data_IF_717693356713
#
_entry.id   IF_717693356713
#
_cell.length_a   1.000
_cell.length_b   1.000
_cell.length_c   1.000
_cell.angle_alpha   90.00
_cell.angle_beta   90.00
_cell.angle_gamma   90.00
#
_symmetry.space_group_name_H-M   'P 1'
#
loop_
_entity.id
_entity.type
_entity.pdbx_description
1 polymer ?
#
# COMPACT_ATOMS: atom_id res chain seq x y z
N UNK A 1 -3.04 30.28 22.44
CA UNK A 1 -4.35 30.19 21.67
C UNK A 1 -4.05 28.98 20.44
N UNK A 2 -4.37 28.09 20.56
CA UNK A 2 -4.13 26.94 19.24
C UNK A 2 -4.92 27.29 17.77
N UNK A 3 -4.37 27.73 16.99
CA UNK A 3 -4.75 28.56 15.91
C UNK A 3 -4.65 26.81 15.23
N UNK A 4 -5.74 25.74 15.23
CA UNK A 4 -5.84 24.24 14.99
C UNK A 4 -6.30 24.65 13.32
N UNK A 5 -5.71 24.18 11.75
CA UNK A 5 -5.90 24.27 10.73
C UNK A 5 -7.28 23.93 10.03
N UNK A 6 -8.67 24.55 10.01
CA UNK A 6 -9.29 24.53 9.76
C UNK A 6 -9.05 24.34 8.03
N UNK A 7 -7.92 24.84 7.53
CA UNK A 7 -7.45 25.07 6.04
C UNK A 7 -7.50 23.87 5.47
N UNK A 8 -6.93 23.02 6.14
CA UNK A 8 -6.06 21.92 6.05
C UNK A 8 -7.12 20.51 5.92
N UNK A 9 -7.97 20.64 6.71
CA UNK A 9 -9.72 19.94 6.99
C UNK A 9 -10.63 19.88 5.91
N UNK A 10 -10.64 21.66 5.23
CA UNK A 10 -11.29 21.57 4.08
C UNK A 10 -10.97 21.14 2.79
N UNK A 11 -9.72 21.85 2.73
CA UNK A 11 -8.92 20.73 1.41
C UNK A 11 -8.42 19.63 1.24
N UNK A 12 -8.26 18.65 2.75
CA UNK A 12 -8.46 17.24 2.35
C UNK A 12 -9.85 17.00 2.17
N UNK A 13 -11.30 17.32 2.56
CA UNK A 13 -12.77 17.05 2.47
C UNK A 13 -13.11 17.19 0.78
N UNK A 14 -12.33 19.15 -0.05
CA UNK A 14 -12.54 19.07 -1.36
C UNK A 14 -11.74 17.76 -2.00
N UNK A 15 -10.85 17.53 -1.93
CA UNK A 15 -9.49 16.70 -2.51
C UNK A 15 -10.50 15.14 -2.06
N UNK A 16 -10.74 14.49 -0.94
CA UNK A 16 -11.39 13.61 -0.99
C UNK A 16 -12.92 13.07 -1.92
N UNK A 17 -13.29 14.52 -2.25
CA UNK A 17 -14.92 14.29 -2.99
C UNK A 17 -14.22 14.18 -4.18
N UNK A 18 -12.94 14.87 -5.08
CA UNK A 18 -12.66 15.05 -6.04
C UNK A 18 -12.18 13.69 -6.36
N UNK A 19 -11.68 12.96 -5.84
CA UNK A 19 -10.90 11.33 -6.14
C UNK A 19 -12.69 10.65 -5.75
N UNK A 20 -12.90 10.47 -5.35
CA UNK A 20 -14.37 10.01 -4.73
C UNK A 20 -15.36 9.66 -6.69
N UNK A 21 -15.36 11.13 -6.82
CA UNK A 21 -15.80 11.62 -8.32
C UNK A 21 -15.35 11.10 -9.48
N UNK A 22 -14.37 11.12 -9.56
CA UNK A 22 -12.88 10.41 -10.42
C UNK A 22 -13.23 8.69 -10.78
N UNK A 23 -13.03 8.14 -9.30
CA UNK A 23 -13.31 6.90 -9.29
C UNK A 23 -14.43 6.27 -9.72
N UNK A 24 -15.92 7.04 -9.49
CA UNK A 24 -17.05 6.65 -10.04
C UNK A 24 -17.22 6.88 -11.51
N UNK A 25 -16.42 7.58 -12.07
CA UNK A 25 -16.52 7.87 -13.14
C UNK A 25 -15.70 6.97 -14.19
N UNK A 26 -14.55 6.52 -13.87
CA UNK A 26 -13.59 5.33 -14.45
C UNK A 26 -14.46 4.02 -14.28
N UNK A 27 -15.20 3.74 -13.23
CA UNK A 27 -16.14 2.23 -13.00
C UNK A 27 -17.01 2.20 -14.09
N UNK A 28 -17.95 3.61 -14.07
CA UNK A 28 -19.13 3.55 -14.93
C UNK A 28 -18.68 3.45 -17.14
N UNK A 29 -17.21 4.53 -16.50
CA UNK A 29 -16.64 3.62 -18.17
C UNK A 29 -16.51 2.56 -18.42
N UNK A 30 -15.67 1.21 -17.39
CA UNK A 30 -15.75 -0.06 -17.39
C UNK A 30 -17.01 -0.74 -17.43
N UNK A 31 -18.30 -0.17 -17.08
CA UNK A 31 -19.48 -1.09 -17.80
C UNK A 31 -20.21 -0.97 -18.76
N UNK A 32 -19.87 0.07 -19.42
CA UNK A 32 -20.28 0.55 -21.06
C UNK A 32 -19.70 -0.14 -22.57
N UNK A 33 -18.59 -1.05 -21.61
CA UNK A 33 -18.18 -1.74 -23.15
C UNK A 33 -18.25 -3.27 -23.20
N UNK A 34 -18.93 -3.84 -22.40
CA UNK A 34 -19.74 -5.19 -22.27
C UNK A 34 -20.90 -5.65 -23.21
N UNK A 35 -20.84 -4.98 -24.20
CA UNK A 35 -22.23 -5.23 -25.39
C UNK A 35 -21.86 -6.73 -26.27
N UNK A 36 -22.16 -7.59 -25.80
CA UNK A 36 -22.18 -9.05 -26.70
C UNK A 36 -23.01 -9.41 -28.20
N UNK A 37 -22.66 -10.11 -29.39
CA UNK A 37 -22.91 -11.53 -29.50
C UNK A 37 -21.98 -12.31 -30.11
N UNK A 38 -22.31 -13.66 -31.05
CA UNK A 38 -23.13 -14.58 -30.73
C UNK A 38 -22.59 -16.25 -30.17
N UNK A 39 -23.55 -16.78 -29.85
CA UNK A 39 -23.05 -18.52 -29.57
C UNK A 39 -22.29 -19.42 -30.81
N UNK A 40 -22.11 -20.37 -30.31
CA UNK A 40 -21.80 -21.90 -30.60
C UNK A 40 -20.29 -22.41 -30.89
N UNK A 41 -20.47 -23.28 -29.90
CA UNK A 41 -20.05 -24.70 -29.96
C UNK A 41 -19.31 -25.61 -28.35
N UNK A 42 -20.52 -26.36 -27.79
CA UNK A 42 -19.48 -27.55 -26.80
C UNK A 42 -19.31 -27.53 -25.98
N UNK A 43 -19.73 -27.85 -24.97
CA UNK A 43 -18.37 -28.79 -23.76
C UNK A 43 -17.73 -29.03 -23.86
N UNK A 44 -17.03 -27.58 -22.82
CA UNK A 44 -15.70 -28.71 -21.76
C UNK A 44 -16.84 -27.90 -20.63
N UNK A 45 -17.03 -28.55 -19.45
CA UNK A 45 -17.45 -28.52 -18.40
C UNK A 45 -16.41 -27.31 -17.56
N UNK A 46 -16.36 -26.07 -18.21
CA UNK A 46 -15.30 -25.00 -17.16
C UNK A 46 -16.34 -23.88 -16.78
N UNK A 47 -15.70 -24.14 -15.33
CA UNK A 47 -15.99 -23.09 -14.72
C UNK A 47 -15.53 -21.55 -15.17
N UNK A 48 -15.92 -20.36 -15.60
CA UNK A 48 -15.60 -19.26 -15.93
C UNK A 48 -15.28 -18.72 -14.88
N UNK A 49 -14.23 -18.14 -14.44
CA UNK A 49 -14.14 -17.65 -13.47
C UNK A 49 -14.02 -16.12 -13.49
N UNK A 50 -14.94 -15.33 -13.25
CA UNK A 50 -14.40 -13.55 -13.57
C UNK A 50 -13.06 -13.06 -13.73
N UNK A 51 -12.90 -12.71 -14.85
CA UNK A 51 -11.14 -11.70 -14.93
C UNK A 51 -10.47 -11.56 -13.25
N UNK A 52 -11.64 -10.61 -12.73
CA UNK A 52 -11.29 -10.38 -11.13
C UNK A 52 -10.55 -11.20 -10.51
N UNK A 53 -11.75 -12.49 -10.54
CA UNK A 53 -10.72 -13.58 -9.64
C UNK A 53 -9.65 -14.16 -10.54
N UNK A 54 -9.30 -14.46 -11.46
CA UNK A 54 -8.14 -14.96 -12.27
C UNK A 54 -6.78 -13.82 -11.93
N UNK A 55 -7.14 -12.29 -11.69
CA UNK A 55 -6.36 -11.02 -11.47
C UNK A 55 -5.71 -11.67 -10.03
N UNK A 56 -6.94 -11.75 -9.43
CA UNK A 56 -6.22 -11.85 -7.81
C UNK A 56 -5.64 -12.92 -7.36
N UNK A 57 -6.24 -14.26 -8.07
CA UNK A 57 -5.52 -15.36 -8.01
C UNK A 57 -3.83 -15.49 -8.36
N UNK A 58 -3.69 -14.84 -9.56
CA UNK A 58 -2.56 -14.31 -10.37
C UNK A 58 -1.52 -13.23 -9.21
N UNK A 59 -2.00 -12.36 -8.57
CA UNK A 59 -1.68 -11.59 -7.61
C UNK A 59 -0.91 -12.53 -6.14
N UNK A 60 -1.74 -13.01 -5.55
CA UNK A 60 -1.66 -13.95 -4.94
C UNK A 60 -0.14 -14.54 -4.94
N UNK A 61 -0.57 -15.73 -6.28
CA UNK A 61 0.41 -16.48 -6.14
C UNK A 61 1.60 -15.53 -6.79
N UNK A 62 1.86 -14.51 -7.68
CA UNK A 62 3.06 -14.10 -7.62
C UNK A 62 4.01 -13.19 -6.29
N UNK A 63 3.37 -12.87 -5.27
CA UNK A 63 3.65 -12.65 -4.10
C UNK A 63 3.83 -13.38 -2.98
N UNK A 64 2.99 -14.96 -2.94
CA UNK A 64 2.91 -15.81 -1.97
C UNK A 64 4.43 -15.62 -1.13
N UNK A 65 5.55 -16.09 -1.79
CA UNK A 65 6.75 -16.56 -1.45
C UNK A 65 7.50 -15.41 -0.52
N UNK A 66 7.13 -14.00 -0.57
CA UNK A 66 7.22 -12.90 0.05
C UNK A 66 6.50 -13.35 1.70
N UNK A 67 5.50 -13.52 2.00
CA UNK A 67 4.39 -13.74 3.18
C UNK A 67 4.59 -15.27 3.62
N UNK A 68 5.71 -15.58 4.13
CA UNK A 68 5.53 -17.73 3.89
C UNK A 68 4.91 -17.46 5.47
N UNK A 69 4.36 -18.35 5.57
CA UNK A 69 3.45 -19.00 6.24
C UNK A 69 3.09 -20.35 7.22
N UNK A 70 2.76 -20.65 8.28
CA UNK A 70 2.89 -22.04 8.34
C UNK A 70 2.29 -22.67 8.28
N UNK A 71 2.32 -24.07 7.87
CA UNK A 71 1.96 -25.14 6.81
C UNK A 71 0.04 -25.32 7.64
N UNK A 72 -0.34 -25.32 7.09
CA UNK A 72 -2.17 -25.42 6.93
C UNK A 72 -2.82 -23.95 7.76
N UNK A 73 -1.67 -23.04 7.73
CA UNK A 73 -2.25 -21.33 7.59
C UNK A 73 -2.06 -21.04 6.34
N UNK A 74 -2.58 -19.78 5.61
CA UNK A 74 -3.11 -19.17 4.61
C UNK A 74 -2.72 -17.10 4.85
N UNK A 75 -2.05 -16.92 3.77
CA UNK A 75 -2.00 -15.30 3.40
C UNK A 75 -2.63 -14.27 2.65
N UNK A 76 -3.58 -15.28 1.92
CA UNK A 76 -4.30 -15.14 0.57
C UNK A 76 -4.69 -12.87 0.42
N UNK A 77 -5.05 -12.47 1.45
CA UNK A 77 -6.10 -11.22 2.31
C UNK A 77 -4.64 -10.39 2.28
N UNK A 78 -3.53 -10.74 2.83
CA UNK A 78 -2.32 -10.09 2.97
C UNK A 78 -1.53 -9.91 2.27
N UNK A 79 -1.30 -11.10 1.24
CA UNK A 79 -1.01 -11.39 -0.15
C UNK A 79 -1.18 -10.42 -0.73
N UNK A 80 -2.60 -10.53 -1.10
CA UNK A 80 -3.39 -9.60 -2.07
C UNK A 80 -3.04 -8.59 -2.33
N UNK A 81 -3.10 -7.43 -0.89
CA UNK A 81 -2.98 -6.22 -0.08
C UNK A 81 -1.69 -5.51 -0.90
N UNK A 82 -0.33 -6.42 -1.59
CA UNK A 82 0.78 -5.55 -1.71
C UNK A 82 0.30 -5.48 -3.38
N UNK A 83 -0.61 -5.94 -4.14
CA UNK A 83 -1.11 -5.60 -5.59
C UNK A 83 -2.36 -4.80 -5.60
N UNK A 84 -3.30 -5.23 -4.85
CA UNK A 84 -4.65 -4.58 -4.29
C UNK A 84 -4.92 -3.92 -2.88
N UNK A 85 -3.99 -3.23 -3.17
CA UNK A 85 -4.52 -2.27 -1.30
C UNK A 85 -5.91 -1.83 -0.97
N UNK A 86 -6.86 -1.80 -2.39
CA UNK A 86 -8.23 -1.80 -2.28
C UNK A 86 -9.29 -2.51 -2.17
N UNK A 87 -8.41 -4.37 -1.98
CA UNK A 87 -9.22 -5.02 -2.31
C UNK A 87 -9.80 -5.52 -1.13
N UNK A 88 -11.36 -5.58 -0.50
CA UNK A 88 -11.87 -5.57 0.71
C UNK A 88 -12.08 -7.30 0.73
N UNK A 89 -11.74 -7.72 1.86
CA UNK A 89 -12.06 -9.21 2.42
C UNK A 89 -12.76 -8.88 3.91
N UNK A 90 -11.97 -9.12 4.76
CA UNK A 90 -12.45 -9.09 5.95
C UNK A 90 -13.04 -7.60 6.38
N UNK A 91 -12.79 -6.76 5.85
CA UNK A 91 -13.54 -5.16 5.89
C UNK A 91 -14.66 -4.70 4.75
N UNK A 92 -15.19 -5.96 4.38
CA UNK A 92 -16.14 -5.38 3.65
C UNK A 92 -17.44 -5.48 4.08
N UNK A 93 -17.74 -3.73 3.75
CA UNK A 93 -19.74 -3.11 4.24
C UNK A 93 -19.41 -3.35 5.76
N UNK A 94 -18.27 -2.95 6.35
CA UNK A 94 -18.28 -2.83 7.52
C UNK A 94 -18.00 -1.36 7.77
N UNK A 95 -18.02 -0.27 9.23
CA UNK A 95 -17.68 0.94 9.60
C UNK A 95 -16.47 -0.03 10.33
N UNK A 96 -15.85 1.48 10.31
CA UNK A 96 -13.94 0.92 10.71
C UNK A 96 -13.76 0.69 11.95
N UNK A 97 -14.91 0.60 12.72
CA UNK A 97 -14.60 0.22 14.28
C UNK A 97 -15.43 -1.09 13.93
N UNK A 98 -16.41 -1.88 13.14
CA UNK A 98 -16.58 -3.13 12.91
C UNK A 98 -15.69 -3.92 12.27
N UNK A 99 -14.73 -3.39 11.55
CA UNK A 99 -13.21 -3.66 10.82
C UNK A 99 -12.23 -4.13 12.19
N UNK A 100 -12.11 -3.41 13.12
CA UNK A 100 -11.09 -3.31 13.98
C UNK A 100 -11.74 -4.79 14.67
N UNK A 101 -12.93 -4.37 15.03
CA UNK A 101 -13.45 -5.93 16.23
C UNK A 101 -13.63 -6.69 15.40
N UNK A 102 -13.99 -7.30 14.13
CA UNK A 102 -13.52 -8.44 13.13
C UNK A 102 -12.66 -8.91 13.09
N UNK A 103 -11.44 -8.03 13.61
CA UNK A 103 -10.16 -8.54 12.84
C UNK A 103 -9.31 -8.92 14.43
N UNK A 104 -9.88 -8.10 15.30
CA UNK A 104 -9.44 -9.06 16.63
C UNK A 104 -9.75 -10.40 16.58
N UNK A 105 -11.02 -10.56 16.29
CA UNK A 105 -11.94 -11.91 16.63
C UNK A 105 -11.09 -13.17 15.52
N UNK A 106 -10.60 -12.70 14.51
CA UNK A 106 -9.76 -13.38 13.34
C UNK A 106 -8.48 -13.67 14.20
N UNK A 107 -7.30 -12.40 14.29
CA UNK A 107 -6.56 -12.68 15.13
C UNK A 107 -6.96 -13.58 15.84
N UNK A 108 -7.95 -13.77 16.99
CA UNK A 108 -8.07 -14.69 18.14
C UNK A 108 -8.13 -16.41 17.69
N UNK A 109 -8.48 -16.04 16.85
CA UNK A 109 -8.98 -17.72 15.96
C UNK A 109 -7.47 -17.90 15.98
N UNK A 110 -6.80 -17.02 15.19
CA UNK A 110 -5.38 -17.60 14.66
C UNK A 110 -4.28 -17.73 15.83
N UNK A 111 -4.94 -17.13 16.95
CA UNK A 111 -3.60 -17.27 18.38
C UNK A 111 -4.14 -18.94 19.00
N UNK A 112 -5.82 -19.42 18.73
CA UNK A 112 -5.93 -20.46 19.27
C UNK A 112 -6.21 -21.63 18.97
N UNK A 113 -5.88 -21.24 17.04
CA UNK A 113 -5.31 -22.30 16.39
C UNK A 113 -3.90 -22.64 16.39
N UNK A 114 -3.32 -21.79 16.84
CA UNK A 114 -1.53 -21.90 17.17
C UNK A 114 -1.49 -22.85 18.11
N UNK A 115 -1.95 -22.28 19.34
CA UNK A 115 -1.55 -22.82 20.65
C UNK A 115 -2.59 -24.33 20.05
N UNK A 116 -3.41 -24.70 19.75
CA UNK A 116 -4.03 -25.97 19.59
C UNK A 116 -3.56 -26.83 18.55
N UNK A 117 -2.84 -26.14 17.78
CA UNK A 117 -1.46 -27.37 16.66
C UNK A 117 -0.22 -27.57 17.71
N UNK A 118 -0.08 -27.30 19.08
CA UNK A 118 1.09 -27.41 20.03
C UNK A 118 2.26 -26.54 19.50
N UNK A 119 2.13 -25.48 18.80
CA UNK A 119 3.50 -24.60 18.32
C UNK A 119 2.23 -22.87 18.91
N UNK A 120 2.33 -22.78 19.77
CA UNK A 120 1.73 -21.60 20.19
C UNK A 120 2.75 -20.08 19.65
N UNK A 121 2.15 -19.33 19.09
CA UNK A 121 2.72 -17.83 18.92
C UNK A 121 3.77 -17.57 19.32
N UNK A 122 5.32 -17.08 18.84
CA UNK A 122 6.92 -16.91 18.50
C UNK A 122 6.95 -15.72 17.72
N UNK A 123 6.29 -15.33 17.57
CA UNK A 123 6.37 -13.75 16.42
C UNK A 123 7.20 -13.95 15.75
N UNK A 124 7.35 -15.12 14.90
CA UNK A 124 8.81 -15.28 13.85
C UNK A 124 7.83 -14.72 12.83
N UNK A 125 8.25 -14.62 11.59
CA UNK A 125 7.70 -14.09 10.18
C UNK A 125 6.18 -15.18 9.48
N UNK A 126 6.53 -16.17 9.84
CA UNK A 126 5.59 -17.30 9.27
C UNK A 126 4.27 -16.85 10.23
N UNK A 127 4.61 -17.16 11.84
CA UNK A 127 3.74 -16.82 12.92
C UNK A 127 3.01 -15.23 12.72
N UNK A 128 3.07 -13.92 11.95
CA UNK A 128 3.36 -12.73 12.08
C UNK A 128 2.01 -12.89 10.81
N UNK A 129 2.59 -13.55 9.96
CA UNK A 129 1.83 -13.50 8.21
C UNK A 129 0.54 -14.41 8.52
N UNK A 130 0.92 -15.92 9.34
CA UNK A 130 -0.42 -16.71 9.47
C UNK A 130 -1.44 -15.83 10.72
N UNK A 131 -0.99 -14.96 11.45
CA UNK A 131 -1.95 -14.25 12.37
C UNK A 131 -2.87 -13.69 11.54
N UNK A 132 -2.15 -12.69 10.68
CA UNK A 132 -2.90 -11.88 9.90
C UNK A 132 -3.35 -11.76 8.52
N UNK A 133 -2.69 -13.35 8.19
CA UNK A 133 -3.39 -13.83 6.59
C UNK A 133 -4.54 -13.70 6.16
N UNK A 134 -5.78 -13.70 7.16
CA UNK A 134 -7.04 -13.58 6.62
C UNK A 134 -7.57 -11.93 6.69
N UNK A 135 -6.23 -10.98 7.06
CA UNK A 135 -6.63 -9.35 7.30
C UNK A 135 -6.65 -8.88 6.05
N UNK A 136 -7.54 -8.37 4.78
CA UNK A 136 -6.60 -7.08 4.08
C UNK A 136 -6.60 -5.79 4.77
N UNK A 137 -5.89 -4.96 3.71
CA UNK A 137 -5.08 -3.85 4.14
C UNK A 137 -5.70 -3.07 5.31
N UNK A 138 -7.23 -2.96 4.92
CA UNK A 138 -8.02 -1.90 5.52
C UNK A 138 -8.01 -2.14 7.21
N UNK A 139 -8.17 -4.19 7.30
CA UNK A 139 -8.22 -4.37 8.70
C UNK A 139 -6.42 -4.00 9.08
N UNK A 140 -5.92 -4.08 8.57
CA UNK A 140 -4.76 -4.54 9.25
C UNK A 140 -4.41 -2.85 9.34
N UNK A 141 -5.12 -1.35 8.81
CA UNK A 141 -4.50 -0.64 8.58
C UNK A 141 -5.40 -0.22 10.70
N UNK A 142 -6.62 -0.88 10.60
CA UNK A 142 -7.31 -0.69 11.99
C UNK A 142 -6.50 -1.27 13.11
N UNK A 143 -5.77 -2.65 12.87
CA UNK A 143 -4.56 -3.13 14.07
C UNK A 143 -3.78 -2.35 14.08
N UNK A 144 -3.15 -1.59 13.10
CA UNK A 144 -1.69 -0.91 12.96
C UNK A 144 -1.94 0.99 13.67
N UNK A 145 -3.52 1.33 13.78
CA UNK A 145 -3.77 2.26 14.21
C UNK A 145 -4.19 2.35 15.90
N UNK A 146 -4.57 1.15 16.24
CA UNK A 146 -5.05 0.61 17.11
C UNK A 146 -6.66 1.43 17.65
N UNK A 147 -7.40 1.04 16.49
CA UNK A 147 -8.99 1.42 16.31
C UNK A 147 -9.23 1.19 17.24
N UNK A 148 -9.85 1.78 18.16
CA UNK A 148 -11.03 1.08 19.21
C UNK A 148 -9.80 0.35 20.55
N UNK A 149 -9.00 0.63 20.54
CA UNK A 149 -7.88 0.47 21.78
C UNK A 149 -7.57 -0.94 21.62
N UNK A 150 -8.10 -1.72 21.20
CA UNK A 150 -8.27 -3.30 21.43
C UNK A 150 -6.66 -4.33 20.57
N UNK A 151 -6.06 -3.65 20.59
CA UNK A 151 -4.50 -4.86 19.99
C UNK A 151 -3.20 -3.64 20.75
N UNK A 152 -2.67 -4.97 20.86
CA UNK A 152 -1.39 -4.87 21.40
C UNK A 152 -0.38 -3.87 20.72
N UNK A 153 0.90 -3.22 21.40
CA UNK A 153 1.54 -2.68 20.76
C UNK A 153 2.43 -3.36 19.74
N UNK A 154 2.40 -4.35 19.96
CA UNK A 154 3.18 -5.71 18.76
C UNK A 154 2.50 -6.19 17.79
N UNK A 155 1.01 -6.36 18.28
CA UNK A 155 0.26 -6.53 16.90
C UNK A 155 0.21 -5.19 15.94
N UNK A 156 0.35 -4.15 16.96
CA UNK A 156 0.33 -2.51 15.98
C UNK A 156 1.58 -2.39 14.81
N UNK A 157 2.45 -2.94 15.66
CA UNK A 157 4.64 -2.67 15.01
C UNK A 157 4.40 -3.62 13.76
N UNK A 158 3.57 -5.31 14.26
CA UNK A 158 3.61 -6.68 13.04
C UNK A 158 2.71 -5.87 11.85
N UNK A 159 1.46 -5.26 12.52
CA UNK A 159 0.49 -4.79 11.11
C UNK A 159 1.21 -3.25 10.46
N UNK A 160 1.66 -2.74 10.82
CA UNK A 160 2.53 -1.22 10.32
C UNK A 160 3.74 -1.96 9.30
N UNK A 161 4.36 -3.21 10.03
CA UNK A 161 5.65 -3.77 9.07
C UNK A 161 4.81 -4.15 7.81
N UNK A 162 3.87 -5.28 7.69
CA UNK A 162 2.95 -6.44 7.03
C UNK A 162 3.03 -4.61 5.94
N UNK A 163 1.99 -3.80 6.52
CA UNK A 163 1.57 -2.33 5.72
C UNK A 163 2.92 -1.95 4.89
N UNK A 164 3.88 -1.69 5.48
CA UNK A 164 4.69 -1.60 4.66
C UNK A 164 5.79 -2.87 3.63
N UNK A 165 5.64 -3.61 3.87
CA UNK A 165 6.37 -4.84 3.61
C UNK A 165 5.30 -4.40 1.89
N UNK A 166 3.99 -4.77 1.94
CA UNK A 166 3.04 -4.60 0.98
C UNK A 166 3.60 -2.97 0.12
N UNK A 167 3.58 -1.93 0.76
CA UNK A 167 4.21 -1.16 -0.09
C UNK A 167 5.56 -1.26 -0.85
N UNK A 168 6.15 -1.38 -0.33
CA UNK A 168 7.93 -2.00 -0.84
C UNK A 168 7.49 -3.16 -2.00
N UNK A 169 6.85 -3.57 -2.18
CA UNK A 169 6.33 -4.96 -2.74
C UNK A 169 5.65 -4.47 -3.89
N UNK A 170 4.76 -3.28 -3.92
CA UNK A 170 4.07 -2.54 -4.77
C UNK A 170 4.91 -1.58 -5.34
N UNK A 171 5.62 -1.13 -5.02
CA UNK A 171 6.25 0.00 -5.64
C UNK A 171 7.99 -0.82 -6.60
N UNK A 172 8.02 -2.22 -6.33
CA UNK A 172 9.09 -2.56 -6.75
C UNK A 172 10.22 -2.69 -5.79
N UNK A 173 9.98 -2.57 -4.81
CA UNK A 173 11.05 -3.02 -3.86
C UNK A 173 11.39 -4.14 -3.02
N UNK A 174 12.10 -4.92 -2.96
CA UNK A 174 11.80 -6.24 -2.59
C UNK A 174 11.69 -6.19 -0.98
N UNK A 175 10.77 -7.09 -0.52
CA UNK A 175 10.80 -7.05 0.92
C UNK A 175 9.99 -8.34 1.29
N UNK A 176 10.87 -9.16 2.22
CA UNK A 176 10.93 -10.65 2.24
C UNK A 176 11.78 -11.36 2.80
N UNK A 177 11.09 -12.63 2.78
CA UNK A 177 12.61 -13.56 3.28
C UNK A 177 13.82 -13.77 2.69
N UNK A 178 15.01 -13.27 2.98
CA UNK A 178 16.44 -13.05 2.53
C UNK A 178 16.56 -14.58 1.56
N UNK A 179 16.40 -15.34 1.74
CA UNK A 179 16.15 -16.44 0.30
C UNK A 179 15.60 -16.54 -0.66
N UNK A 180 14.34 -15.69 -0.38
CA UNK A 180 14.21 -15.02 -1.39
C UNK A 180 14.15 -14.35 -3.09
N UNK A 181 15.00 -13.45 -2.09
CA UNK A 181 15.68 -12.27 -2.60
C UNK A 181 16.62 -12.15 -4.16
N UNK A 182 17.14 -13.73 -4.15
CA UNK A 182 17.75 -14.23 -5.31
C UNK A 182 16.56 -14.33 -6.22
N UNK A 183 15.15 -14.51 -6.17
CA UNK A 183 14.79 -15.26 -6.71
C UNK A 183 13.71 -13.81 -7.65
N UNK A 184 13.56 -12.72 -6.49
CA UNK A 184 12.69 -11.49 -6.89
C UNK A 184 13.54 -10.89 -8.34
N UNK A 185 12.42 -10.19 -8.69
CA UNK A 185 12.81 -9.48 -9.67
C UNK A 185 12.06 -7.77 -10.18
N UNK A 186 13.03 -7.08 -10.11
CA UNK A 186 12.26 -6.04 -9.98
C UNK A 186 11.61 -5.97 -11.38
N UNK A 187 9.98 -5.23 -10.92
CA UNK A 187 9.08 -5.01 -11.75
C UNK A 187 9.14 -4.06 -12.81
N UNK A 188 9.66 -2.99 -12.17
CA UNK A 188 10.23 -1.40 -12.90
C UNK A 188 11.64 -1.82 -13.31
N UNK A 189 12.58 -2.32 -13.48
CA UNK A 189 13.63 -2.73 -13.81
C UNK A 189 14.72 -1.47 -13.49
N UNK A 190 14.58 -0.90 -12.27
CA UNK A 190 15.14 0.25 -11.99
C UNK A 190 14.74 1.67 -12.53
N UNK A 191 13.74 1.46 -12.91
CA UNK A 191 12.56 2.90 -13.63
C UNK A 191 12.26 3.64 -12.54
N UNK A 192 12.75 4.96 -11.82
CA UNK A 192 12.39 5.28 -11.15
C UNK A 192 10.78 6.03 -11.56
N UNK A 193 10.94 6.26 -12.46
CA UNK A 193 9.33 6.98 -12.70
C UNK A 193 8.47 5.68 -12.59
N UNK A 194 8.43 4.78 -13.26
CA UNK A 194 7.57 3.29 -13.18
C UNK A 194 7.24 3.61 -11.62
N UNK A 195 8.37 2.97 -10.45
CA UNK A 195 8.11 3.03 -9.40
C UNK A 195 7.24 4.32 -9.25
N UNK A 196 7.60 5.74 -9.00
CA UNK A 196 6.91 7.23 -8.46
C UNK A 196 5.25 6.30 -9.30
N UNK A 197 5.09 5.78 -10.18
CA UNK A 197 3.30 6.19 -10.44
C UNK A 197 2.83 4.82 -10.12
N UNK A 198 3.45 3.79 -9.84
CA UNK A 198 3.04 2.06 -8.75
C UNK A 198 2.98 3.11 -7.54
N UNK A 199 3.79 3.85 -6.93
CA UNK A 199 3.28 4.23 -5.93
C UNK A 199 2.06 4.96 -5.76
N UNK A 200 1.87 6.05 -6.55
CA UNK A 200 0.77 7.20 -6.87
C UNK A 200 -0.15 6.23 -7.03
N UNK A 201 -0.41 5.09 -7.89
CA UNK A 201 -1.38 4.22 -7.92
C UNK A 201 -1.82 3.15 -6.73
N UNK A 202 -0.69 2.73 -6.13
CA UNK A 202 -1.01 1.98 -4.79
C UNK A 202 -1.45 3.22 -3.57
N UNK A 203 -1.19 4.61 -3.30
CA UNK A 203 -1.84 5.77 -2.61
C UNK A 203 -3.11 5.21 -3.32
N UNK A 204 -3.43 5.39 -4.28
CA UNK A 204 -5.07 6.19 -4.62
C UNK A 204 -6.10 4.89 -4.59
N UNK A 205 -5.34 3.58 -4.12
CA UNK A 205 -6.08 2.86 -4.16
C UNK A 205 -6.03 2.23 -2.53
N UNK A 206 -5.51 3.25 -1.67
CA UNK A 206 -5.59 2.43 -0.14
C UNK A 206 -7.03 2.77 0.69
N UNK A 207 -7.15 2.11 1.66
CA UNK A 207 -8.62 2.55 2.23
C UNK A 207 -8.81 4.18 2.67
N UNK A 208 -10.15 4.54 2.80
CA UNK A 208 -10.70 5.79 2.83
C UNK A 208 -9.86 6.08 4.01
N UNK A 209 -9.73 5.57 5.53
CA UNK A 209 -8.96 5.99 6.51
C UNK A 209 -7.63 5.89 6.45
N UNK A 210 -6.60 5.46 5.48
CA UNK A 210 -5.74 5.90 5.37
C UNK A 210 -5.39 6.94 4.01
N UNK A 211 -6.15 7.00 3.39
CA UNK A 211 -6.07 9.00 2.46
C UNK A 211 -6.77 9.89 3.23
N UNK A 212 -7.35 9.49 4.61
CA UNK A 212 -7.69 11.11 5.16
C UNK A 212 -6.72 11.32 6.15
N UNK A 213 -5.66 10.65 6.19
CA UNK A 213 -4.10 11.36 7.30
C UNK A 213 -3.66 12.50 6.07
N UNK A 214 -3.46 13.43 7.19
CA UNK A 214 -2.11 14.10 6.54
C UNK A 214 -0.88 13.76 5.80
N UNK A 215 -0.37 12.96 6.37
CA UNK A 215 0.76 12.19 5.67
C UNK A 215 0.52 11.55 4.58
N UNK A 216 -0.83 10.86 4.24
CA UNK A 216 -0.63 10.62 3.39
C UNK A 216 -1.25 11.39 1.75
N UNK A 217 -1.59 12.42 2.29
CA UNK A 217 -1.86 13.79 1.19
C UNK A 217 -0.60 14.41 0.87
N UNK A 218 0.43 14.86 1.94
CA UNK A 218 1.80 14.80 1.71
C UNK A 218 2.61 14.36 0.75
N UNK A 219 2.38 12.79 1.11
CA UNK A 219 3.39 11.77 -0.20
C UNK A 219 3.00 12.09 -0.92
N UNK A 220 1.71 12.16 -1.56
CA UNK A 220 1.07 11.95 -2.63
C UNK A 220 1.26 13.25 -3.50
N UNK A 221 0.74 14.20 -2.68
CA UNK A 221 1.23 15.49 -3.81
C UNK A 221 3.01 15.44 -4.02
N UNK A 222 3.36 14.90 -2.62
CA UNK A 222 5.21 14.91 -3.03
C UNK A 222 5.17 14.12 -4.68
N UNK A 223 4.60 13.22 -4.88
CA UNK A 223 4.70 12.02 -6.21
C UNK A 223 4.42 12.98 -7.30
N UNK A 224 3.18 13.22 -6.98
CA UNK A 224 2.62 14.01 -8.19
C UNK A 224 3.84 15.10 -8.63
N UNK A 225 4.15 16.25 -7.73
CA UNK A 225 5.06 17.09 -8.02
C UNK A 225 6.10 16.97 -8.71
N UNK A 226 6.94 15.49 -8.12
CA UNK A 226 8.01 14.75 -8.93
C UNK A 226 7.75 14.76 -10.24
N UNK A 227 6.43 13.46 -10.45
CA UNK A 227 6.31 12.79 -11.81
C UNK A 227 6.05 13.90 -12.86
N UNK A 228 5.78 15.10 -12.61
CA UNK A 228 5.69 16.44 -12.98
C UNK A 228 6.95 17.24 -13.29
N UNK A 229 7.04 17.23 -12.66
CA UNK A 229 8.64 17.91 -13.00
C UNK A 229 9.25 17.10 -13.70
N UNK A 230 9.45 15.60 -13.62
CA UNK A 230 10.00 15.29 -14.94
C UNK A 230 9.27 14.39 -16.15
N UNK A 231 7.88 15.09 -16.23
CA UNK A 231 7.51 14.67 -17.72
C UNK A 231 7.99 16.40 -18.37
N UNK A 232 8.16 17.34 -17.61
CA UNK A 232 8.52 18.59 -18.05
C UNK A 232 9.90 18.72 -18.23
N UNK A 233 11.05 18.20 -17.73
CA UNK A 233 12.37 18.53 -17.88
C UNK A 233 12.69 17.74 -19.43
N UNK A 234 12.19 16.73 -19.75
CA UNK A 234 12.72 15.94 -20.36
C UNK A 234 13.83 15.33 -19.87
N UNK A 235 13.78 15.00 -18.84
CA UNK A 235 14.80 14.66 -18.15
C UNK A 235 15.82 13.65 -18.46
N UNK A 236 16.96 13.69 -18.50
CA UNK A 236 18.22 12.74 -19.19
C UNK A 236 18.30 11.89 -18.44
N UNK A 237 18.58 10.78 -19.22
CA UNK A 237 18.48 9.22 -18.39
C UNK A 237 18.83 9.17 -17.46
N UNK A 238 20.32 9.91 -17.18
CA UNK A 238 21.28 10.09 -15.81
C UNK A 238 20.40 11.07 -14.75
N UNK A 239 19.37 11.81 -15.09
CA UNK A 239 19.17 13.06 -13.61
C UNK A 239 17.99 11.82 -13.17
N UNK A 240 17.60 10.81 -14.10
CA UNK A 240 16.30 10.13 -13.94
C UNK A 240 16.79 8.74 -12.73
N UNK A 241 18.14 8.83 -12.84
CA UNK A 241 18.70 8.12 -11.63
C UNK A 241 18.86 8.67 -10.47
N UNK A 242 18.99 9.47 -10.49
CA UNK A 242 19.44 10.44 -9.39
C UNK A 242 18.71 11.95 -8.48
N UNK A 243 18.35 11.45 -6.95
CA UNK A 243 18.42 12.68 -6.03
C UNK A 243 16.74 12.89 -5.94
N UNK A 244 16.08 13.16 -6.38
CA UNK A 244 14.47 12.95 -6.35
C UNK A 244 13.61 12.11 -6.21
N UNK A 245 13.64 11.20 -7.06
CA UNK A 245 12.86 10.35 -7.16
C UNK A 245 12.96 8.97 -6.49
N UNK A 246 13.86 8.66 -6.39
CA UNK A 246 14.67 7.70 -5.74
C UNK A 246 14.61 7.71 -4.52
N UNK A 247 14.52 8.21 -3.32
CA UNK A 247 14.27 8.90 -2.35
C UNK A 247 12.75 8.98 -1.90
N UNK A 248 11.97 9.69 -2.75
CA UNK A 248 10.18 9.16 -2.54
C UNK A 248 9.63 8.53 -2.66
N UNK A 249 9.55 7.05 -3.52
CA UNK A 249 9.44 5.97 -4.02
C UNK A 249 10.34 5.21 -2.15
N UNK A 250 11.12 5.68 -1.84
CA UNK A 250 11.93 4.50 -0.67
C UNK A 250 11.16 5.12 0.49
N UNK A 251 11.16 6.68 0.91
CA UNK A 251 10.31 7.06 2.07
C UNK A 251 8.84 6.68 1.85
N UNK A 252 8.18 5.94 0.52
CA UNK A 252 6.91 5.47 0.95
C UNK A 252 7.25 4.23 0.97
N UNK A 253 8.40 3.32 1.01
CA UNK A 253 8.68 1.82 1.07
C UNK A 253 9.08 2.17 2.81
N UNK A 254 9.28 3.03 3.22
CA UNK A 254 9.59 3.08 4.63
C UNK A 254 11.21 2.46 5.13
N UNK A 255 12.35 2.93 3.80
CA UNK A 255 13.02 2.79 3.30
C UNK A 255 14.03 4.20 4.34
N UNK A 256 14.64 4.12 5.25
CA UNK A 256 15.30 5.32 5.32
C UNK A 256 16.69 5.01 4.98
N UNK A 257 16.64 6.09 4.20
CA UNK A 257 18.39 6.17 3.82
C UNK A 257 18.89 6.84 5.28
N UNK A 258 20.09 6.42 4.83
CA UNK A 258 21.05 7.38 5.52
C UNK A 258 21.49 7.96 4.17
N UNK A 259 21.69 9.50 4.82
CA UNK A 259 22.85 10.55 3.99
C UNK A 259 23.41 9.84 3.46
N UNK A 260 23.55 9.87 1.90
CA UNK A 260 25.05 9.30 1.15
C UNK A 260 26.28 10.42 1.62
N UNK A 261 27.21 9.74 2.43
CA UNK A 261 28.14 10.05 2.84
C UNK A 261 29.23 10.20 1.23
N UNK A 262 29.33 10.91 0.40
CA UNK A 262 30.15 11.70 -0.58
C UNK A 262 30.42 12.54 -1.02
N UNK A 263 30.90 13.29 -0.07
CA UNK A 263 32.17 14.27 -0.39
C UNK A 263 31.43 16.06 0.02
N UNK A 264 31.38 15.97 0.87
CA UNK A 264 31.77 17.45 1.46
C UNK A 264 31.86 18.73 0.58
N UNK A 265 30.82 19.61 -0.41
CA UNK A 265 31.48 21.17 0.04
C UNK A 265 30.21 21.54 0.44
N UNK A 266 30.82 22.56 1.63
CA UNK A 266 29.75 23.33 2.23
C UNK A 266 28.81 24.02 1.02
N UNK A 267 27.47 24.37 1.50
CA UNK A 267 26.72 25.25 0.93
C UNK A 267 25.25 25.06 1.88
N UNK A 268 24.77 25.66 2.36
CA UNK A 268 23.76 26.01 3.51
C UNK A 268 22.42 25.49 2.35
N UNK A 269 21.91 23.96 2.96
CA UNK A 269 20.37 23.71 2.69
C UNK A 269 20.13 23.17 3.52
N UNK A 270 19.14 23.81 4.42
CA UNK A 270 17.99 23.31 5.04
C UNK A 270 17.16 22.04 5.18
N UNK A 271 16.62 21.64 5.74
CA UNK A 271 15.77 20.33 5.69
C UNK A 271 14.83 20.40 4.49
N UNK A 272 14.78 19.77 3.52
CA UNK A 272 14.13 19.55 2.42
C UNK A 272 12.69 19.52 2.70
N UNK A 273 12.45 19.30 3.77
CA UNK A 273 10.84 18.81 4.04
C UNK A 273 10.50 20.02 4.37
N UNK A 274 11.05 20.99 5.04
CA UNK A 274 10.82 22.41 5.75
C UNK A 274 10.66 23.70 4.37
N UNK A 275 11.62 22.95 3.80
CA UNK A 275 11.87 23.76 2.11
C UNK A 275 10.31 23.74 1.31
N UNK A 276 9.68 22.18 1.13
CA UNK A 276 8.49 21.58 0.50
C UNK A 276 7.88 22.32 0.77
N UNK A 277 7.30 21.86 2.60
CA UNK A 277 6.50 22.94 3.42
C UNK A 277 6.28 24.88 3.21
N UNK A 278 7.54 25.28 3.42
CA UNK A 278 7.08 26.78 2.96
C UNK A 278 7.21 27.19 1.52
N UNK A 279 7.61 26.29 0.44
CA UNK A 279 6.75 26.25 -0.86
C UNK A 279 5.48 26.23 -0.89
N UNK A 280 4.89 24.64 -0.35
CA UNK A 280 3.52 25.24 -0.58
C UNK A 280 2.56 25.88 0.25
N UNK A 281 3.43 26.40 1.48
CA UNK A 281 2.78 27.49 2.28
C UNK A 281 2.55 29.27 1.42
N UNK A 282 3.74 29.34 0.69
CA UNK A 282 3.91 30.41 -0.34
C UNK A 282 2.86 30.71 -1.63
N UNK A 283 2.41 29.16 -1.93
CA UNK A 283 1.24 29.09 -2.95
C UNK A 283 -0.51 29.46 -2.48
N UNK A 284 -0.82 29.77 -1.57
CA UNK A 284 -2.03 30.09 -0.62
C UNK A 284 -1.95 31.08 0.34
N UNK A 285 -0.87 31.67 -0.09
CA UNK A 285 -1.45 33.56 0.48
C UNK A 285 -1.62 34.38 -1.05
#
# INVERSE_FOLDING_TARGET
MLIGSTASKSAMSAYTTAVDTQSATEAQQRMAQDEAPPVKAKEADSVSLSSTSTDYSKSIAGNAPYFPVREGMNADALVLGASKPGAVSSSKDKTFEQVATDARKRMDEKYAQMNASGKPYTGSDEDRNGLMGDLDRRSLNAVATNEGGIFTAQEQASAQALMRQQGRLATGYYSGPADQQQNWKDPFANDPFGRARAALDFMNNMSPEEKATPEWLSQRLSLEAALNLGHNTGADPVDKKSGHFHNLAEILAGVVTEPDTRQSSQAKYGDPSAQILKKLQSLIA
#
